data_IF_066681964830
#
_entry.id   IF_066681964830
#
_cell.length_a   1.000
_cell.length_b   1.000
_cell.length_c   1.000
_cell.angle_alpha   90.00
_cell.angle_beta   90.00
_cell.angle_gamma   90.00
#
_symmetry.space_group_name_H-M   'P 1'
#
loop_
_entity.id
_entity.type
_entity.pdbx_description
1 polymer ?
#
# COMPACT_ATOMS: atom_id res chain seq x y z
N UNK A 1 -34.15 -58.11 16.00
CA UNK A 1 -33.29 -59.03 16.52
C UNK A 1 -32.87 -59.86 15.51
N UNK A 2 -31.84 -59.79 15.33
CA UNK A 2 -30.37 -59.51 16.38
C UNK A 2 -28.97 -59.12 15.26
N UNK A 3 -28.12 -58.45 16.11
CA UNK A 3 -26.75 -58.52 16.03
C UNK A 3 -25.83 -58.71 14.33
N UNK A 4 -25.32 -57.72 14.43
CA UNK A 4 -23.80 -57.79 14.37
C UNK A 4 -22.87 -58.97 13.90
N UNK A 5 -22.06 -58.63 12.65
CA UNK A 5 -20.17 -59.03 12.71
C UNK A 5 -19.83 -58.27 11.88
N UNK A 6 -19.56 -57.03 12.50
CA UNK A 6 -18.22 -56.10 11.98
C UNK A 6 -17.16 -56.43 11.26
N UNK A 7 -16.82 -56.34 9.95
CA UNK A 7 -15.41 -57.05 9.58
C UNK A 7 -14.16 -55.82 9.48
N UNK A 8 -13.32 -56.10 10.45
CA UNK A 8 -12.40 -54.49 10.22
C UNK A 8 -11.24 -54.70 9.97
N UNK A 9 -11.23 -54.44 8.68
CA UNK A 9 -9.92 -54.73 7.84
C UNK A 9 -10.38 -54.29 6.56
N UNK A 10 -10.60 -52.93 6.34
CA UNK A 10 -9.84 -51.88 5.05
C UNK A 10 -9.00 -51.04 5.64
N UNK A 11 -7.75 -51.62 4.79
CA UNK A 11 -7.13 -51.03 5.17
C UNK A 11 -6.56 -49.77 4.63
N UNK A 12 -6.46 -48.52 5.35
CA UNK A 12 -6.77 -46.93 5.57
C UNK A 12 -5.45 -46.37 4.62
N UNK A 13 -5.68 -46.39 2.70
CA UNK A 13 -4.63 -46.35 2.41
C UNK A 13 -4.22 -44.61 2.47
N UNK A 14 -3.18 -44.72 3.74
CA UNK A 14 -2.57 -43.69 3.72
C UNK A 14 -1.87 -43.23 2.67
N UNK A 15 -2.12 -42.49 1.53
CA UNK A 15 -0.93 -42.16 0.89
C UNK A 15 -0.18 -41.38 1.39
N UNK A 16 0.81 -41.93 1.68
CA UNK A 16 2.22 -41.24 2.40
C UNK A 16 2.32 -40.79 0.72
N UNK A 17 1.94 -39.29 0.72
CA UNK A 17 2.25 -38.50 -0.40
C UNK A 17 3.61 -38.39 0.15
N UNK A 18 4.96 -39.03 -0.20
CA UNK A 18 5.90 -38.71 0.07
C UNK A 18 6.39 -37.20 -0.61
N UNK A 19 6.33 -36.18 0.39
CA UNK A 19 7.06 -34.48 0.15
C UNK A 19 8.22 -35.00 -1.21
N UNK A 20 7.73 -34.41 -2.72
CA UNK A 20 8.35 -34.36 -3.63
C UNK A 20 9.80 -33.24 -3.10
N UNK A 21 11.25 -33.78 -3.23
CA UNK A 21 12.27 -33.51 -2.69
C UNK A 21 12.60 -31.77 -3.05
N UNK A 22 11.90 -31.45 -4.43
CA UNK A 22 11.85 -30.37 -5.06
C UNK A 22 10.38 -30.03 -5.43
N UNK A 23 9.65 -29.17 -4.62
CA UNK A 23 8.32 -28.64 -5.31
C UNK A 23 7.93 -27.90 -6.54
N UNK A 24 7.29 -28.59 -7.30
CA UNK A 24 7.02 -28.42 -9.01
C UNK A 24 5.30 -27.77 -8.91
N UNK A 25 5.07 -26.70 -8.43
CA UNK A 25 3.67 -26.24 -9.16
C UNK A 25 3.59 -25.70 -10.30
N UNK A 26 3.43 -26.27 -10.97
CA UNK A 26 3.31 -25.89 -12.62
C UNK A 26 2.00 -24.88 -13.11
N UNK A 27 1.15 -25.30 -12.27
CA UNK A 27 -0.20 -24.24 -12.15
C UNK A 27 -0.33 -22.78 -11.66
N UNK A 28 0.63 -22.52 -11.00
CA UNK A 28 0.77 -21.13 -10.92
C UNK A 28 1.52 -20.39 -11.46
N UNK A 29 0.88 -18.86 -11.50
CA UNK A 29 1.64 -17.96 -12.25
C UNK A 29 1.91 -16.65 -11.85
N UNK A 30 3.18 -16.98 -11.46
CA UNK A 30 3.58 -15.67 -10.42
C UNK A 30 3.39 -14.11 -11.05
N UNK A 31 3.20 -14.09 -12.23
CA UNK A 31 2.80 -12.62 -12.71
C UNK A 31 1.49 -12.22 -12.39
N UNK A 32 0.46 -12.97 -11.97
CA UNK A 32 -0.84 -12.62 -11.70
C UNK A 32 -1.15 -12.40 -10.17
N UNK A 33 -0.07 -13.14 -9.38
CA UNK A 33 0.23 -13.11 -8.11
C UNK A 33 0.86 -12.05 -7.32
N UNK A 34 1.89 -11.36 -7.86
CA UNK A 34 2.30 -10.53 -7.91
C UNK A 34 1.53 -8.89 -8.44
N UNK A 35 0.97 -8.23 -7.30
CA UNK A 35 0.22 -7.19 -7.91
C UNK A 35 1.30 -5.44 -8.24
N UNK A 36 2.50 -5.99 -8.01
CA UNK A 36 3.46 -4.89 -8.73
C UNK A 36 4.63 -5.38 -9.13
N UNK A 37 4.67 -5.08 -10.74
CA UNK A 37 6.32 -5.57 -11.24
C UNK A 37 6.95 -4.25 -10.91
N UNK A 38 8.10 -5.26 -10.80
CA UNK A 38 9.51 -4.39 -10.26
C UNK A 38 9.95 -3.53 -11.41
N UNK A 39 10.06 -2.52 -10.95
CA UNK A 39 10.17 -1.38 -12.27
C UNK A 39 11.21 0.19 -11.63
N UNK A 40 12.07 -0.51 -10.27
CA UNK A 40 13.02 0.55 -9.96
C UNK A 40 12.98 0.43 -8.05
N UNK A 41 13.49 1.04 -7.78
CA UNK A 41 14.38 0.90 -5.98
C UNK A 41 12.82 1.31 -5.12
N UNK A 42 12.05 1.97 -5.41
CA UNK A 42 10.76 2.42 -4.99
C UNK A 42 9.78 1.45 -4.28
N UNK A 43 9.90 0.35 -5.67
CA UNK A 43 8.68 -0.96 -5.42
C UNK A 43 9.29 -2.23 -4.73
N UNK A 44 10.73 -1.89 -4.65
CA UNK A 44 11.84 -3.16 -4.79
C UNK A 44 11.50 -4.21 -3.10
N UNK A 45 10.79 -3.45 -1.85
CA UNK A 45 10.07 -3.98 -0.97
C UNK A 45 9.05 -4.36 -0.82
N UNK A 46 7.66 -3.60 -1.77
CA UNK A 46 6.86 -4.05 -1.73
C UNK A 46 6.74 -5.48 -2.88
N UNK A 47 7.93 -5.40 -3.56
CA UNK A 47 7.92 -6.79 -4.78
C UNK A 47 8.51 -8.12 -3.75
N UNK A 48 9.69 -7.65 -3.03
CA UNK A 48 10.29 -8.89 -2.80
C UNK A 48 9.45 -9.18 -1.31
N UNK A 49 8.46 -8.78 -0.88
CA UNK A 49 7.62 -9.02 -0.02
C UNK A 49 6.79 -10.26 -0.86
N UNK A 50 6.03 -9.89 -1.55
CA UNK A 50 5.45 -10.43 -2.61
C UNK A 50 6.06 -11.86 -2.97
N UNK A 51 6.94 -11.52 -3.63
CA UNK A 51 7.44 -12.72 -4.05
C UNK A 51 8.16 -13.61 -3.06
N UNK A 52 8.42 -13.27 -1.96
CA UNK A 52 9.10 -14.10 -0.78
C UNK A 52 7.66 -15.00 -0.17
N UNK A 53 6.56 -14.46 0.19
CA UNK A 53 4.90 -14.97 0.40
C UNK A 53 4.94 -16.20 -0.78
N UNK A 54 5.46 -15.83 -2.31
CA UNK A 54 4.33 -16.81 -3.34
C UNK A 54 5.84 -18.21 -2.63
N UNK A 55 6.76 -17.75 -2.42
CA UNK A 55 8.01 -18.65 -2.50
C UNK A 55 8.05 -19.29 -1.33
N UNK A 56 7.66 -18.87 -0.25
CA UNK A 56 7.52 -19.50 1.04
C UNK A 56 5.90 -20.54 0.80
N UNK A 57 4.71 -19.88 0.59
CA UNK A 57 3.50 -20.77 0.16
C UNK A 57 3.45 -21.53 -0.38
N UNK A 58 5.05 -22.34 -1.02
CA UNK A 58 5.37 -22.90 -2.02
C UNK A 58 6.62 -24.35 -1.51
N UNK A 59 6.82 -23.71 -0.33
CA UNK A 59 8.31 -24.69 -0.10
C UNK A 59 10.17 -23.99 -1.05
N UNK A 60 9.67 -22.74 -1.51
CA UNK A 60 10.31 -22.63 -2.71
C UNK A 60 11.58 -21.61 -2.17
N UNK A 61 11.51 -21.36 -1.11
CA UNK A 61 12.39 -20.12 -0.58
C UNK A 61 13.61 -20.66 -0.63
N UNK A 62 14.03 -22.27 -0.48
CA UNK A 62 15.29 -22.76 -0.64
C UNK A 62 16.03 -22.28 -2.26
N UNK A 63 15.05 -22.00 -3.08
CA UNK A 63 16.23 -21.69 -4.57
C UNK A 63 16.94 -20.72 -4.55
N UNK A 64 16.46 -19.34 -3.62
CA UNK A 64 16.99 -17.83 -3.33
C UNK A 64 17.50 -17.64 -2.55
N UNK A 65 17.89 -18.47 -1.14
CA UNK A 65 18.10 -18.43 -0.28
C UNK A 65 19.38 -19.57 -0.02
N UNK A 66 19.67 -20.15 -1.04
CA UNK A 66 20.91 -21.30 -1.37
C UNK A 66 20.57 -22.60 -0.74
N UNK A 67 19.67 -22.34 0.40
CA UNK A 67 19.50 -23.58 1.12
C UNK A 67 18.85 -25.64 0.21
N UNK A 68 18.61 -24.61 -1.00
CA UNK A 68 18.05 -25.93 -1.82
C UNK A 68 19.42 -26.37 -3.12
N UNK A 69 20.21 -26.63 -2.18
CA UNK A 69 21.61 -26.47 -3.35
C UNK A 69 21.57 -27.54 -4.55
N UNK A 70 21.94 -27.24 -5.21
CA UNK A 70 22.37 -28.07 -7.07
C UNK A 70 23.28 -29.38 -6.65
N UNK A 71 22.53 -30.46 -7.07
CA UNK A 71 23.02 -31.82 -6.73
C UNK A 71 24.66 -31.92 -7.71
N UNK A 72 26.03 -31.76 -7.09
CA UNK A 72 26.70 -31.49 -7.53
C UNK A 72 27.22 -32.79 -9.02
N UNK A 73 27.93 -32.51 -9.98
CA UNK A 73 28.00 -33.38 -10.96
C UNK A 73 29.28 -34.61 -10.32
N UNK A 74 29.67 -34.36 -9.61
CA UNK A 74 30.59 -35.73 -8.63
C UNK A 74 29.93 -36.91 -7.66
N UNK A 75 29.72 -37.79 -8.10
CA UNK A 75 29.28 -38.94 -7.51
C UNK A 75 30.74 -39.33 -6.51
N UNK A 76 30.09 -38.60 -5.14
CA UNK A 76 30.58 -39.06 -4.15
C UNK A 76 29.59 -39.91 -2.84
N UNK A 77 29.68 -41.09 -3.23
CA UNK A 77 29.00 -42.11 -2.40
C UNK A 77 28.27 -43.29 -3.64
N UNK A 78 27.46 -44.26 -2.82
CA UNK A 78 27.06 -45.49 -3.13
C UNK A 78 25.49 -45.04 -3.67
N UNK A 79 25.12 -44.00 -4.55
CA UNK A 79 24.38 -44.01 -5.37
C UNK A 79 24.12 -44.05 -6.61
N UNK A 80 23.27 -44.57 -6.82
CA UNK A 80 23.07 -45.08 -8.53
C UNK A 80 23.11 -43.84 -9.28
N UNK A 81 23.67 -43.79 -10.39
CA UNK A 81 23.95 -42.42 -11.66
C UNK A 81 22.48 -42.17 -11.87
N UNK A 82 21.70 -43.54 -12.28
CA UNK A 82 20.42 -42.88 -12.88
C UNK A 82 19.47 -41.93 -11.65
N UNK A 83 19.77 -42.29 -10.39
CA UNK A 83 19.44 -41.53 -8.86
C UNK A 83 19.56 -39.74 -9.17
N UNK A 84 20.70 -40.41 -8.80
CA UNK A 84 21.26 -38.25 -9.18
C UNK A 84 21.13 -37.76 -10.15
N UNK A 85 20.93 -38.28 -11.61
CA UNK A 85 20.41 -37.69 -13.15
C UNK A 85 18.96 -37.20 -12.89
N UNK A 86 18.28 -37.66 -11.85
CA UNK A 86 16.53 -38.02 -12.12
C UNK A 86 16.65 -36.51 -10.95
N UNK A 87 17.29 -36.48 -9.69
CA UNK A 87 17.70 -35.63 -8.27
C UNK A 87 17.80 -34.02 -8.97
N UNK A 88 18.78 -33.95 -9.57
CA UNK A 88 19.04 -33.59 -10.51
C UNK A 88 18.19 -31.97 -11.67
N UNK A 89 18.15 -33.17 -12.58
CA UNK A 89 16.74 -32.91 -13.16
C UNK A 89 15.21 -32.70 -12.36
N UNK A 90 14.96 -32.72 -11.69
CA UNK A 90 13.85 -32.20 -10.67
C UNK A 90 14.34 -30.82 -10.37
N UNK A 91 15.65 -30.49 -9.33
CA UNK A 91 16.23 -29.14 -8.86
C UNK A 91 15.72 -28.55 -10.32
N UNK A 92 17.00 -28.29 -11.40
CA UNK A 92 16.81 -27.97 -12.42
C UNK A 92 15.66 -27.21 -13.44
N UNK A 93 14.16 -28.22 -12.67
CA UNK A 93 12.88 -27.64 -13.51
C UNK A 93 12.36 -26.89 -12.51
N UNK A 94 12.43 -27.04 -11.12
CA UNK A 94 11.93 -26.07 -9.93
C UNK A 94 12.88 -24.77 -10.32
N UNK A 95 14.04 -24.88 -10.22
CA UNK A 95 14.87 -23.49 -10.04
C UNK A 95 14.40 -22.88 -11.23
N UNK A 96 14.35 -23.28 -12.72
CA UNK A 96 13.71 -22.94 -14.03
C UNK A 96 12.60 -22.06 -13.36
N UNK A 97 11.66 -22.69 -12.57
CA UNK A 97 10.03 -22.40 -12.94
C UNK A 97 10.13 -20.69 -11.66
N UNK A 98 10.88 -20.85 -9.98
CA UNK A 98 11.30 -19.47 -9.26
C UNK A 98 11.91 -18.77 -10.74
N UNK A 99 13.29 -19.30 -10.98
CA UNK A 99 13.40 -17.78 -12.57
C UNK A 99 12.28 -17.39 -12.75
N UNK A 100 11.65 -17.95 -13.82
CA UNK A 100 10.94 -17.51 -14.13
C UNK A 100 9.65 -17.29 -13.80
N UNK A 101 9.42 -16.98 -12.53
CA UNK A 101 8.57 -16.47 -11.72
C UNK A 101 9.03 -15.27 -11.26
N UNK A 102 10.35 -15.02 -11.14
CA UNK A 102 11.17 -14.02 -10.84
C UNK A 102 10.98 -12.85 -11.80
N UNK A 103 11.74 -13.75 -13.41
CA UNK A 103 11.76 -12.37 -14.15
C UNK A 103 10.07 -12.01 -14.64
N UNK A 104 9.61 -12.87 -15.30
CA UNK A 104 8.28 -12.59 -15.21
C UNK A 104 7.23 -11.31 -14.46
N UNK A 105 8.08 -11.34 -13.01
CA UNK A 105 7.18 -10.20 -12.08
C UNK A 105 8.03 -9.00 -12.56
N UNK A 106 9.13 -8.74 -13.65
CA UNK A 106 9.62 -7.74 -14.25
C UNK A 106 9.61 -6.25 -14.72
N UNK A 107 9.48 -5.09 -14.83
CA UNK A 107 9.12 -4.65 -16.17
C UNK A 107 10.18 -4.97 -16.99
N UNK A 108 9.94 -4.29 -18.31
CA UNK A 108 10.59 -4.61 -19.43
C UNK A 108 11.75 -3.72 -19.35
N UNK A 109 12.17 -3.31 -18.93
CA UNK A 109 12.98 -2.32 -18.58
C UNK A 109 13.95 -2.36 -17.26
N UNK A 110 13.21 -3.53 -16.38
CA UNK A 110 14.29 -3.93 -15.19
C UNK A 110 14.97 -5.29 -15.47
N UNK A 111 13.61 -5.95 -16.27
CA UNK A 111 14.15 -7.52 -17.18
C UNK A 111 15.35 -6.96 -17.92
N UNK A 112 15.24 -6.46 -18.88
CA UNK A 112 16.21 -5.81 -19.85
C UNK A 112 17.96 -5.34 -19.18
N UNK A 113 17.57 -4.75 -18.35
CA UNK A 113 18.99 -4.38 -17.34
C UNK A 113 19.30 -5.67 -16.89
N UNK A 114 18.92 -6.05 -15.92
CA UNK A 114 18.98 -7.56 -15.12
C UNK A 114 20.13 -8.37 -15.87
N UNK A 115 18.82 -8.73 -17.12
CA UNK A 115 19.47 -9.76 -17.84
C UNK A 115 20.81 -9.48 -18.71
N UNK A 116 21.11 -8.35 -18.68
CA UNK A 116 22.39 -7.18 -19.43
C UNK A 116 23.54 -8.08 -18.31
N UNK A 117 23.27 -7.28 -17.11
CA UNK A 117 24.50 -7.45 -16.01
C UNK A 117 24.70 -8.78 -15.86
N UNK A 118 23.86 -10.19 -15.29
CA UNK A 118 23.78 -11.11 -15.54
C UNK A 118 24.92 -11.67 -16.82
N UNK A 119 24.36 -11.55 -18.01
CA UNK A 119 25.20 -12.06 -19.20
C UNK A 119 26.83 -11.22 -19.32
N UNK A 120 26.89 -10.52 -18.86
CA UNK A 120 27.93 -9.39 -18.87
C UNK A 120 28.96 -10.14 -17.53
N UNK A 121 28.64 -10.35 -16.59
CA UNK A 121 29.10 -11.42 -15.35
C UNK A 121 29.90 -12.82 -15.44
N UNK A 122 28.63 -13.41 -16.10
CA UNK A 122 29.23 -14.87 -16.65
C UNK A 122 30.05 -14.80 -17.55
N UNK A 123 30.22 -13.77 -18.98
CA UNK A 123 30.73 -14.00 -19.95
C UNK A 123 32.52 -13.95 -19.08
N UNK A 124 32.56 -13.15 -18.16
CA UNK A 124 33.90 -13.28 -17.08
C UNK A 124 34.33 -14.74 -16.34
N UNK A 125 33.31 -15.99 -16.66
CA UNK A 125 33.50 -16.81 -15.94
C UNK A 125 33.28 -18.09 -17.24
N UNK A 126 33.82 -17.85 -18.32
CA UNK A 126 33.26 -18.93 -19.16
C UNK A 126 31.86 -19.67 -19.49
N UNK A 127 31.10 -19.28 -19.02
CA UNK A 127 29.84 -20.02 -19.14
C UNK A 127 28.51 -19.23 -19.76
N UNK A 128 27.39 -20.73 -20.06
CA UNK A 128 26.68 -19.72 -21.43
C UNK A 128 26.13 -18.91 -20.98
N UNK A 129 25.43 -17.87 -21.57
CA UNK A 129 24.94 -16.62 -21.22
C UNK A 129 23.52 -16.90 -20.57
N UNK A 130 22.98 -17.93 -20.78
CA UNK A 130 21.43 -18.40 -19.96
C UNK A 130 21.84 -19.36 -18.58
N UNK A 131 22.90 -19.63 -18.40
CA UNK A 131 23.29 -20.59 -17.09
C UNK A 131 23.18 -19.82 -15.98
N UNK A 132 22.26 -19.13 -15.40
CA UNK A 132 22.20 -18.70 -14.19
C UNK A 132 20.62 -18.95 -13.63
N UNK A 133 21.01 -19.69 -12.22
CA UNK A 133 19.69 -20.11 -11.60
C UNK A 133 19.29 -18.85 -10.88
N UNK A 134 17.95 -19.54 -9.96
CA UNK A 134 17.04 -18.41 -9.24
C UNK A 134 17.85 -17.29 -8.61
N UNK A 135 18.34 -18.10 -8.18
CA UNK A 135 19.43 -17.51 -6.65
C UNK A 135 20.53 -16.08 -7.54
N UNK A 136 20.74 -16.33 -8.40
CA UNK A 136 22.15 -15.22 -9.38
C UNK A 136 20.87 -14.39 -9.54
N UNK A 137 19.79 -14.36 -10.20
CA UNK A 137 18.71 -13.40 -10.41
C UNK A 137 18.37 -12.67 -9.12
N UNK A 138 18.07 -13.47 -7.95
CA UNK A 138 17.98 -12.75 -6.86
C UNK A 138 18.56 -11.68 -6.56
N UNK A 139 20.10 -12.40 -6.17
CA UNK A 139 21.30 -11.48 -5.80
C UNK A 139 21.91 -10.49 -6.45
N UNK A 140 21.39 -10.10 -7.95
CA UNK A 140 21.70 -9.45 -8.64
C UNK A 140 20.39 -8.85 -8.39
N UNK A 141 19.02 -9.17 -8.08
CA UNK A 141 17.88 -7.67 -7.98
C UNK A 141 18.40 -7.01 -6.63
N UNK A 142 18.68 -8.06 -5.91
CA UNK A 142 19.20 -7.54 -4.00
C UNK A 142 20.24 -6.66 -4.16
N UNK A 143 21.23 -6.48 -5.28
CA UNK A 143 22.47 -5.53 -5.42
C UNK A 143 22.17 -4.83 -6.08
N UNK A 144 21.37 -4.69 -7.09
CA UNK A 144 20.73 -3.24 -7.92
C UNK A 144 19.59 -2.41 -6.78
N UNK A 145 18.45 -3.23 -6.56
CA UNK A 145 17.82 -2.49 -5.68
C UNK A 145 17.29 -2.33 -4.01
N UNK A 146 18.49 -3.32 -3.16
CA UNK A 146 18.42 -3.09 -1.99
C UNK A 146 19.11 -2.19 -1.32
N UNK A 147 18.33 -2.52 -0.01
CA UNK A 147 19.43 -0.96 1.05
C UNK A 147 20.66 -0.74 0.93
N UNK A 148 20.90 -0.01 0.62
CA UNK A 148 22.24 0.25 0.06
C UNK A 148 22.58 0.48 2.15
N UNK A 149 23.92 -0.75 2.15
CA UNK A 149 25.29 -0.90 3.23
C UNK A 149 25.67 0.26 3.06
N UNK A 150 25.26 1.33 4.04
CA UNK A 150 26.17 2.23 3.90
C UNK A 150 27.63 2.21 4.90
N UNK A 151 29.06 2.69 4.37
CA UNK A 151 30.18 2.24 4.83
C UNK A 151 30.31 3.53 5.97
N UNK A 152 30.37 3.45 7.07
CA UNK A 152 29.99 4.34 7.87
C UNK A 152 31.13 5.79 7.75
N UNK A 153 31.26 6.09 6.55
CA UNK A 153 32.39 7.07 6.82
C UNK A 153 32.16 8.13 5.41
N UNK A 154 32.05 9.39 6.42
CA UNK A 154 32.04 10.65 5.44
C UNK A 154 30.66 11.51 5.91
N UNK A 155 30.16 11.67 7.11
CA UNK A 155 30.10 12.53 7.51
C UNK A 155 30.96 14.26 7.77
N UNK A 156 31.58 14.56 6.45
CA UNK A 156 31.79 15.87 6.74
C UNK A 156 31.04 16.69 6.72
N UNK A 157 31.21 17.47 7.40
CA UNK A 157 30.49 18.75 8.27
C UNK A 157 29.74 19.99 7.42
N UNK A 158 29.20 19.58 5.97
CA UNK A 158 29.25 20.68 4.89
C UNK A 158 27.75 20.04 3.90
N UNK A 159 26.88 20.40 4.49
CA UNK A 159 25.53 19.94 3.74
C UNK A 159 25.43 20.19 1.79
N UNK A 160 26.21 21.11 1.42
CA UNK A 160 26.79 21.38 -0.05
C UNK A 160 26.95 20.59 -0.70
N UNK A 161 28.08 20.11 0.48
CA UNK A 161 28.48 18.90 -1.07
C UNK A 161 28.25 17.06 -1.59
N UNK A 162 26.95 16.88 -0.37
CA UNK A 162 26.40 15.46 -0.87
C UNK A 162 25.59 15.76 -1.86
N UNK A 163 25.07 16.77 -2.34
CA UNK A 163 23.76 17.25 -3.15
C UNK A 163 24.27 17.03 -4.53
N UNK A 164 25.71 17.71 -5.06
CA UNK A 164 26.51 17.80 -5.77
C UNK A 164 27.30 16.49 -5.87
N UNK A 165 27.67 15.73 -5.08
CA UNK A 165 28.37 14.80 -5.04
C UNK A 165 27.83 13.71 -4.99
N UNK A 166 26.53 13.58 -4.97
CA UNK A 166 25.79 11.98 -4.98
C UNK A 166 24.38 12.63 -5.15
N UNK A 167 23.98 12.77 -6.32
CA UNK A 167 22.34 13.51 -6.42
C UNK A 167 21.66 12.62 -6.20
N UNK A 168 21.44 11.26 -6.50
CA UNK A 168 20.58 10.36 -5.94
C UNK A 168 20.61 10.12 -5.08
N UNK A 169 21.41 9.84 -4.11
CA UNK A 169 21.95 9.07 -2.41
C UNK A 169 21.17 10.40 -1.79
N UNK A 170 21.20 12.15 -2.26
CA UNK A 170 20.71 12.85 -1.87
C UNK A 170 18.75 12.66 -1.96
N UNK A 171 18.51 12.40 -2.61
CA UNK A 171 17.11 12.40 -3.32
C UNK A 171 16.28 11.16 -2.11
N UNK A 172 17.37 10.50 -2.19
CA UNK A 172 17.09 9.19 -1.18
C UNK A 172 16.47 9.57 0.30
N UNK A 173 17.87 10.20 0.78
CA UNK A 173 18.10 10.75 1.91
C UNK A 173 16.19 12.11 2.39
N UNK A 174 16.73 12.50 1.07
CA UNK A 174 15.73 13.66 1.20
C UNK A 174 13.84 12.99 1.33
N UNK A 175 13.70 12.29 0.36
CA UNK A 175 12.59 11.38 0.58
C UNK A 175 11.90 10.76 1.74
N UNK A 176 13.33 10.14 2.48
CA UNK A 176 12.82 9.36 3.65
C UNK A 176 12.35 10.48 4.93
N UNK A 177 13.50 11.85 5.00
CA UNK A 177 13.27 12.83 5.49
C UNK A 177 11.73 13.37 5.66
N UNK A 178 11.25 13.72 4.53
CA UNK A 178 10.41 14.08 3.53
C UNK A 178 9.04 13.19 4.78
N UNK A 179 9.33 11.75 4.22
CA UNK A 179 8.59 10.99 4.94
C UNK A 179 8.30 10.22 6.35
N UNK A 180 9.67 10.65 7.26
CA UNK A 180 9.42 11.06 8.97
C UNK A 180 8.79 12.13 9.22
N UNK A 181 8.88 13.39 8.11
CA UNK A 181 8.43 14.56 8.41
C UNK A 181 6.08 14.45 8.19
N UNK A 182 6.46 13.57 6.85
CA UNK A 182 4.51 13.25 6.74
C UNK A 182 4.25 12.48 8.33
N UNK A 183 4.76 11.65 8.15
CA UNK A 183 4.42 10.71 9.96
C UNK A 183 4.45 11.47 11.27
N UNK A 184 5.55 12.07 11.24
CA UNK A 184 5.51 13.20 12.41
C UNK A 184 4.04 13.60 12.30
N UNK A 185 4.24 14.85 11.66
CA UNK A 185 2.68 15.69 11.14
C UNK A 185 0.85 14.72 11.62
N UNK A 186 1.20 13.58 10.66
CA UNK A 186 0.20 12.62 11.24
C UNK A 186 -0.07 12.35 12.58
N UNK A 187 0.80 11.78 13.56
CA UNK A 187 0.74 11.63 14.85
C UNK A 187 0.66 13.21 15.59
N UNK A 188 0.98 14.15 14.97
CA UNK A 188 0.64 15.72 15.76
C UNK A 188 -0.79 15.75 15.73
N UNK A 189 -1.41 15.54 14.48
CA UNK A 189 -2.49 15.99 14.03
C UNK A 189 -3.63 15.01 14.45
N UNK A 190 -3.49 13.83 14.74
CA UNK A 190 -4.41 12.81 15.55
C UNK A 190 -4.21 13.08 16.93
N UNK A 191 -3.06 13.18 17.55
CA UNK A 191 -3.11 13.28 18.99
C UNK A 191 -4.04 14.85 19.36
N UNK A 192 -4.01 15.91 18.02
CA UNK A 192 -4.91 17.10 18.33
C UNK A 192 -4.29 18.35 19.64
N UNK A 193 -2.60 17.88 19.49
CA UNK A 193 -1.86 18.76 19.62
C UNK A 193 -1.28 19.68 18.87
N UNK A 194 -2.00 21.04 19.14
CA UNK A 194 -1.35 21.86 18.05
C UNK A 194 0.46 22.36 18.55
N UNK A 195 0.17 22.26 19.86
CA UNK A 195 2.21 22.88 19.59
C UNK A 195 2.70 21.77 19.18
N UNK A 196 2.64 20.21 19.16
CA UNK A 196 3.44 19.46 18.28
C UNK A 196 2.86 19.59 16.54
N UNK A 197 1.90 19.92 16.21
CA UNK A 197 1.39 20.24 14.95
C UNK A 197 2.24 21.46 14.46
N UNK A 198 2.85 22.70 14.90
CA UNK A 198 2.95 23.73 14.47
C UNK A 198 4.67 23.56 14.69
N UNK A 199 5.11 23.12 15.48
CA UNK A 199 6.49 22.05 15.58
C UNK A 199 7.11 21.71 14.25
N UNK A 200 6.39 21.08 13.70
CA UNK A 200 6.68 19.97 12.60
C UNK A 200 6.76 20.95 11.72
N UNK A 201 5.28 21.88 11.66
CA UNK A 201 5.00 22.70 10.19
C UNK A 201 6.18 23.87 10.24
N UNK A 202 7.13 24.56 11.13
CA UNK A 202 7.87 25.25 11.34
C UNK A 202 9.03 25.08 11.04
N UNK A 203 9.36 23.84 11.36
CA UNK A 203 10.71 22.94 10.75
C UNK A 203 11.07 22.50 9.57
N UNK A 204 9.78 21.90 8.95
CA UNK A 204 9.80 21.31 7.89
C UNK A 204 8.99 22.40 6.18
N UNK A 205 9.64 21.55 4.99
CA UNK A 205 8.72 22.01 4.41
C UNK A 205 7.73 21.42 3.87
N UNK A 206 7.28 21.50 4.83
CA UNK A 206 5.59 20.52 4.89
C UNK A 206 4.70 21.58 5.10
N UNK A 207 3.53 21.27 5.15
CA UNK A 207 2.41 22.32 4.72
C UNK A 207 1.34 21.34 5.24
N UNK A 208 0.02 22.23 5.85
CA UNK A 208 -1.50 21.81 6.14
C UNK A 208 -1.75 21.05 4.92
N UNK A 209 -2.03 21.22 4.05
CA UNK A 209 -2.34 21.15 2.66
C UNK A 209 -1.44 19.73 1.98
N UNK A 210 -0.06 19.18 2.36
CA UNK A 210 0.16 18.12 2.33
C UNK A 210 -0.91 16.85 2.29
N UNK A 211 -0.41 15.90 1.41
CA UNK A 211 -0.78 14.20 2.30
C UNK A 211 0.12 13.62 2.97
N UNK A 212 -0.69 13.19 3.93
CA UNK A 212 0.25 13.24 5.28
C UNK A 212 -0.30 11.32 5.64
N UNK A 213 -1.49 11.36 4.50
CA UNK A 213 -1.47 9.06 4.77
C UNK A 213 -1.81 8.97 3.38
N UNK A 214 -1.88 7.28 3.03
CA UNK A 214 -2.23 6.58 1.76
C UNK A 214 -3.46 7.06 1.76
N UNK A 215 -4.64 7.39 2.00
CA UNK A 215 -5.98 7.95 1.36
C UNK A 215 -5.83 9.47 0.69
N UNK A 216 -4.80 9.89 1.12
CA UNK A 216 -4.47 11.12 0.40
C UNK A 216 -4.77 12.24 1.62
N UNK A 217 -5.23 11.64 2.79
CA UNK A 217 -5.70 13.09 3.85
C UNK A 217 -4.59 13.96 3.92
N UNK A 218 -5.03 14.91 4.54
CA UNK A 218 -4.17 15.78 4.68
C UNK A 218 -3.78 16.05 5.99
N UNK A 219 -3.32 17.15 7.20
CA UNK A 219 -3.64 17.50 8.80
C UNK A 219 -4.97 18.12 9.04
N UNK A 220 -5.58 18.83 7.58
CA UNK A 220 -6.33 19.63 7.93
C UNK A 220 -7.94 18.62 7.87
N UNK A 221 -7.71 17.64 7.19
CA UNK A 221 -8.62 16.13 7.13
C UNK A 221 -9.01 15.38 8.33
N UNK A 222 -7.31 15.05 9.04
CA UNK A 222 -7.20 14.41 9.97
C UNK A 222 -8.07 15.26 11.32
N UNK A 223 -7.68 16.36 11.27
CA UNK A 223 -8.48 17.49 11.95
C UNK A 223 -9.91 17.32 12.57
N UNK A 224 -10.54 17.15 10.88
CA UNK A 224 -12.13 16.85 11.51
C UNK A 224 -12.45 15.66 11.55
N UNK A 225 -11.89 14.66 10.87
CA UNK A 225 -12.18 13.06 10.94
C UNK A 225 -11.80 12.27 12.61
N UNK A 226 -10.27 12.48 13.13
CA UNK A 226 -9.86 12.18 13.63
C UNK A 226 -10.45 12.86 15.43
N UNK A 227 -10.28 13.99 15.30
CA UNK A 227 -10.64 14.81 16.36
C UNK A 227 -11.49 15.64 16.47
N UNK A 228 -12.21 15.63 18.00
CA UNK A 228 -13.74 16.49 18.02
C UNK A 228 -13.01 18.04 18.62
N UNK A 229 -11.76 18.49 18.03
CA UNK A 229 -11.05 19.62 18.42
C UNK A 229 -11.52 21.22 17.67
N UNK A 230 -12.46 21.88 17.64
CA UNK A 230 -12.52 22.65 16.63
C UNK A 230 -11.63 23.22 16.34
N UNK A 231 -10.76 24.18 18.16
CA UNK A 231 -9.82 24.61 18.19
C UNK A 231 -8.53 24.14 16.73
N UNK A 232 -8.39 23.09 16.67
CA UNK A 232 -7.53 22.84 16.22
C UNK A 232 -7.60 22.72 14.79
N UNK A 233 -8.97 22.28 14.01
CA UNK A 233 -9.21 22.75 12.96
C UNK A 233 -9.22 23.95 12.56
N UNK A 234 -9.60 25.19 13.48
CA UNK A 234 -9.78 26.63 13.17
C UNK A 234 -7.89 26.97 13.07
N UNK A 235 -6.71 26.65 13.83
CA UNK A 235 -5.82 27.29 13.93
C UNK A 235 -5.07 26.65 12.40
N UNK A 236 -5.29 25.28 12.01
CA UNK A 236 -4.80 24.54 10.77
C UNK A 236 -5.39 25.16 9.93
N UNK A 237 -6.54 25.95 9.77
CA UNK A 237 -7.25 27.03 8.56
C UNK A 237 -6.65 28.22 8.55
N UNK A 238 -6.01 28.92 9.71
CA UNK A 238 -5.43 29.42 9.69
C UNK A 238 -3.68 29.34 9.05
N UNK A 239 -3.39 28.47 8.78
CA UNK A 239 -2.44 28.08 8.43
C UNK A 239 -2.25 27.78 6.80
N UNK A 240 -3.42 27.57 6.74
CA UNK A 240 -3.99 27.59 5.14
C UNK A 240 -3.00 28.30 3.97
N UNK A 241 -2.48 28.25 3.60
CA UNK A 241 -2.00 29.14 1.99
C UNK A 241 -3.19 30.08 1.67
N UNK A 242 -2.95 31.42 1.70
CA UNK A 242 -4.38 32.10 1.10
C UNK A 242 -4.87 31.52 -0.15
N UNK A 243 -3.99 31.70 -1.18
CA UNK A 243 -4.53 30.88 -2.50
C UNK A 243 -5.28 29.46 -2.54
N UNK A 244 -4.81 28.70 -1.44
CA UNK A 244 -5.74 27.57 -1.50
C UNK A 244 -6.97 27.45 -1.77
N UNK A 245 -7.88 27.12 -2.54
CA UNK A 245 -9.20 26.76 -2.70
C UNK A 245 -9.29 25.51 -1.57
N UNK A 246 -10.50 25.93 -1.07
CA UNK A 246 -10.91 24.34 0.36
C UNK A 246 -11.87 23.08 -0.60
N UNK A 247 -11.82 23.54 -1.43
CA UNK A 247 -12.89 22.85 -2.76
C UNK A 247 -11.50 22.01 -3.22
N UNK A 248 -10.56 22.45 -3.34
CA UNK A 248 -9.39 21.25 -4.06
C UNK A 248 -8.71 20.84 -3.30
N UNK A 249 -8.83 20.64 -1.39
CA UNK A 249 -8.45 19.74 -0.50
C UNK A 249 -9.27 18.38 -0.48
N UNK A 250 -9.14 17.83 -1.63
CA UNK A 250 -9.48 16.42 -2.29
C UNK A 250 -8.85 15.28 -1.43
N UNK A 251 -9.67 14.53 -0.66
CA UNK A 251 -8.44 13.14 -0.55
C UNK A 251 -8.83 12.19 -1.82
N UNK A 252 -8.48 10.82 -1.21
CA UNK A 252 -8.07 9.85 -3.06
C UNK A 252 -9.31 9.33 -2.99
N UNK A 253 -10.90 9.41 -2.17
CA UNK A 253 -11.86 9.13 -2.48
C UNK A 253 -12.72 10.46 -2.96
N UNK A 254 -12.08 11.88 -3.37
CA UNK A 254 -12.44 12.53 -3.75
C UNK A 254 -13.34 13.99 -2.78
N UNK A 255 -13.46 13.26 -1.44
CA UNK A 255 -13.65 13.71 -0.20
C UNK A 255 -13.01 14.80 -0.16
N UNK A 256 -13.83 16.07 0.08
CA UNK A 256 -13.45 17.29 0.61
C UNK A 256 -13.78 16.99 2.26
N UNK A 257 -13.00 18.05 3.40
CA UNK A 257 -13.19 18.10 4.50
C UNK A 257 -14.51 18.21 5.24
N UNK A 258 -15.44 18.69 3.90
CA UNK A 258 -16.81 18.76 4.37
C UNK A 258 -17.41 17.67 4.24
N UNK A 259 -17.07 16.46 3.60
CA UNK A 259 -17.63 14.87 3.71
C UNK A 259 -16.86 13.93 4.67
N UNK A 260 -15.67 14.35 4.82
CA UNK A 260 -15.07 13.82 6.10
C UNK A 260 -15.80 14.05 7.36
N UNK A 261 -16.27 15.74 7.33
CA UNK A 261 -17.01 15.97 8.54
C UNK A 261 -18.73 15.64 8.65
N UNK A 262 -19.56 14.90 7.41
CA UNK A 262 -20.33 14.24 7.16
C UNK A 262 -20.09 12.90 7.97
N UNK A 263 -18.86 12.02 7.03
CA UNK A 263 -18.81 10.64 7.89
C UNK A 263 -19.03 10.15 9.27
N UNK A 264 -18.49 11.06 9.97
CA UNK A 264 -17.74 11.02 11.37
C UNK A 264 -18.98 11.97 12.30
N UNK A 265 -19.68 12.70 11.53
CA UNK A 265 -20.62 13.41 12.23
C UNK A 265 -20.44 14.57 12.98
N UNK A 266 -19.18 14.87 12.80
CA UNK A 266 -18.84 16.88 13.42
C UNK A 266 -19.27 17.33 12.76
N UNK A 267 -20.18 18.25 13.90
CA UNK A 267 -21.19 19.45 13.13
C UNK A 267 -20.38 20.19 13.67
N UNK A 268 -20.18 20.40 14.59
CA UNK A 268 -18.99 22.05 14.70
C UNK A 268 -17.96 21.93 13.62
N UNK A 269 -17.07 21.15 13.26
CA UNK A 269 -16.12 20.98 11.91
C UNK A 269 -17.23 21.63 10.39
N UNK A 270 -18.54 20.76 10.60
CA UNK A 270 -19.07 20.94 9.20
C UNK A 270 -19.73 22.82 9.35
N UNK A 271 -19.79 23.28 10.83
CA UNK A 271 -20.43 24.57 10.82
C UNK A 271 -19.32 25.46 10.35
N UNK A 272 -18.14 25.12 11.53
CA UNK A 272 -16.86 26.11 10.60
C UNK A 272 -16.57 25.81 9.36
N UNK A 273 -16.50 24.85 8.57
CA UNK A 273 -16.38 24.57 7.37
C UNK A 273 -17.10 25.30 6.42
N UNK A 274 -18.68 25.45 6.62
CA UNK A 274 -19.73 26.07 5.83
C UNK A 274 -19.45 27.57 6.06
N UNK A 275 -19.53 28.09 7.26
CA UNK A 275 -19.21 29.13 7.58
C UNK A 275 -17.99 30.33 6.65
N UNK A 276 -16.90 28.73 6.68
CA UNK A 276 -15.60 29.43 5.64
C UNK A 276 -15.62 29.49 3.96
N UNK A 277 -16.73 28.38 3.54
CA UNK A 277 -16.73 28.43 1.89
C UNK A 277 -18.04 27.52 2.16
N UNK A 278 -19.00 28.07 1.50
CA UNK A 278 -20.29 27.16 1.82
C UNK A 278 -20.48 26.53 0.24
N UNK A 279 -19.64 26.83 -0.76
CA UNK A 279 -19.85 25.82 -1.94
C UNK A 279 -19.22 24.55 -1.58
N UNK A 280 -18.60 24.18 -0.77
CA UNK A 280 -18.14 22.98 -0.21
C UNK A 280 -19.46 21.66 0.10
N UNK A 281 -20.86 22.26 0.09
CA UNK A 281 -22.06 21.97 0.66
C UNK A 281 -22.72 21.39 -0.98
N UNK A 282 -21.75 21.56 -2.14
CA UNK A 282 -22.53 21.29 -3.37
C UNK A 282 -21.37 20.14 -3.92
N UNK A 283 -20.23 20.34 -3.29
CA UNK A 283 -18.27 19.61 -3.49
C UNK A 283 -19.44 17.93 -3.63
N UNK A 284 -18.98 17.12 -4.95
CA UNK A 284 -19.22 15.64 -4.75
C UNK A 284 -17.72 15.15 -4.78
N UNK A 285 -17.80 14.12 -4.27
CA UNK A 285 -17.07 12.92 -3.79
C UNK A 285 -16.46 12.29 -5.28
N UNK A 286 -16.02 11.14 -5.50
CA UNK A 286 -15.64 10.45 -6.12
C UNK A 286 -16.73 9.14 -6.81
N UNK A 287 -17.94 9.14 -5.94
CA UNK A 287 -19.05 8.10 -5.86
C UNK A 287 -20.16 9.19 -6.55
N UNK A 288 -20.10 10.35 -6.43
CA UNK A 288 -20.98 11.57 -6.93
C UNK A 288 -21.72 11.76 -5.60
N UNK A 289 -22.05 11.55 -4.71
CA UNK A 289 -22.44 12.13 -3.42
C UNK A 289 -21.88 13.24 -2.82
N UNK A 290 -22.88 14.16 -2.54
CA UNK A 290 -22.56 15.39 -1.59
C UNK A 290 -22.35 15.70 -0.19
N UNK A 291 -21.80 16.58 0.75
CA UNK A 291 -21.82 15.92 2.29
C UNK A 291 -22.82 15.76 2.90
N UNK A 292 -23.81 16.31 2.21
CA UNK A 292 -25.43 16.08 2.85
C UNK A 292 -25.82 14.45 2.95
N UNK A 293 -25.56 13.97 1.63
CA UNK A 293 -25.76 12.89 1.20
C UNK A 293 -25.03 11.63 2.55
N UNK A 294 -24.01 11.86 2.35
CA UNK A 294 -23.02 11.29 3.12
C UNK A 294 -23.45 11.38 4.52
N UNK A 295 -23.97 12.44 5.45
CA UNK A 295 -24.21 12.36 6.61
C UNK A 295 -25.48 12.25 7.10
N UNK A 296 -26.86 11.89 6.01
CA UNK A 296 -27.85 11.42 5.95
C UNK A 296 -27.50 9.54 6.13
N UNK A 297 -26.57 9.34 5.14
CA UNK A 297 -26.50 7.99 4.97
C UNK A 297 -26.04 7.37 5.82
N UNK A 298 -25.18 7.86 6.63
CA UNK A 298 -24.25 7.48 7.96
C UNK A 298 -25.48 8.22 9.48
N UNK A 299 -26.47 8.33 9.36
CA UNK A 299 -27.54 8.79 9.96
C UNK A 299 -27.07 9.53 11.50
N UNK A 300 -26.51 10.46 10.91
CA UNK A 300 -25.72 11.43 11.42
C UNK A 300 -26.78 13.00 11.68
N UNK A 301 -27.99 12.98 12.00
CA UNK A 301 -29.02 13.49 11.81
C UNK A 301 -29.00 15.35 12.41
N UNK A 302 -27.89 15.41 13.53
CA UNK A 302 -27.38 16.97 13.87
C UNK A 302 -26.64 17.45 13.14
N UNK A 303 -25.54 16.43 12.48
CA UNK A 303 -24.69 17.45 11.15
C UNK A 303 -25.69 17.84 10.12
N UNK A 304 -26.52 16.87 9.65
CA UNK A 304 -27.59 17.10 8.18
C UNK A 304 -28.91 18.61 8.77
N UNK A 305 -29.17 18.43 10.31
CA UNK A 305 -29.69 19.33 10.14
C UNK A 305 -29.12 21.10 10.42
N UNK A 306 -27.67 20.90 11.00
CA UNK A 306 -27.15 22.14 10.68
C UNK A 306 -26.47 22.51 9.48
N UNK A 307 -26.36 21.55 8.24
CA UNK A 307 -25.76 21.76 6.96
C UNK A 307 -27.72 22.69 6.02
N UNK A 308 -28.61 21.70 6.74
CA UNK A 308 -29.60 22.42 6.21
C UNK A 308 -29.78 23.60 6.72
N UNK A 309 -29.92 24.40 7.81
CA UNK A 309 -29.98 25.74 7.84
C UNK A 309 -29.25 26.57 6.90
N UNK A 310 -27.92 26.13 6.61
CA UNK A 310 -27.53 27.11 5.31
C UNK A 310 -27.93 27.23 4.03
N UNK A 311 -28.55 26.15 3.85
CA UNK A 311 -29.28 25.43 2.94
C UNK A 311 -30.56 26.51 2.35
N UNK A 312 -31.26 27.17 3.12
CA UNK A 312 -32.51 27.62 3.59
C UNK A 312 -32.04 29.20 3.14
N UNK A 313 -31.35 29.64 2.57
CA UNK A 313 -30.51 30.97 2.47
C UNK A 313 -30.10 31.56 0.69
N UNK A 314 -29.40 30.91 0.35
CA UNK A 314 -29.74 31.36 -1.27
C UNK A 314 -29.03 30.14 -2.44
N UNK A 315 -28.75 28.59 -2.32
CA UNK A 315 -27.97 28.01 -2.61
C UNK A 315 -29.21 26.62 -3.45
N UNK A 316 -29.10 26.90 -4.87
CA UNK A 316 -29.96 25.72 -5.47
C UNK A 316 -30.12 24.29 -4.74
N UNK A 317 -31.54 23.87 -4.52
CA UNK A 317 -31.94 22.71 -3.83
C UNK A 317 -31.47 21.04 -4.39
N UNK A 318 -32.08 21.55 -5.96
CA UNK A 318 -31.66 20.03 -6.39
C UNK A 318 -29.99 19.63 -6.70
N UNK A 319 -29.34 20.50 -6.88
CA UNK A 319 -27.68 20.51 -6.67
C UNK A 319 -27.44 19.38 -5.18
N UNK A 320 -27.80 19.59 -4.50
CA UNK A 320 -27.45 18.86 -2.83
C UNK A 320 -27.86 17.55 -2.93
N UNK A 321 -28.46 17.37 -3.78
CA UNK A 321 -29.09 16.10 -3.95
C UNK A 321 -28.79 15.10 -5.05
N UNK A 322 -27.53 15.88 -5.92
CA UNK A 322 -27.08 15.21 -6.80
C UNK A 322 -26.36 13.93 -6.89
N UNK A 323 -26.79 12.35 -7.66
CA UNK A 323 -25.62 11.40 -7.00
C UNK A 323 -26.60 10.53 -6.64
N UNK A 324 -27.53 10.98 -5.64
CA UNK A 324 -28.64 10.35 -4.61
C UNK A 324 -29.50 10.51 -5.49
N UNK A 325 -30.40 9.49 -5.82
CA UNK A 325 -31.71 9.46 -5.83
C UNK A 325 -32.75 9.67 -5.07
N UNK A 326 -33.61 11.08 -5.29
CA UNK A 326 -34.29 11.48 -4.14
C UNK A 326 -35.41 10.72 -3.51
N UNK A 327 -35.74 9.60 -3.92
CA UNK A 327 -36.18 8.47 -3.45
C UNK A 327 -35.56 7.46 -2.51
N UNK A 328 -34.21 7.20 -2.69
CA UNK A 328 -32.89 6.88 -1.83
C UNK A 328 -32.93 7.72 -0.88
N UNK A 329 -32.59 9.15 -1.16
CA UNK A 329 -32.76 9.97 0.47
C UNK A 329 -34.03 10.15 1.46
N UNK A 330 -35.33 9.76 0.32
CA UNK A 330 -36.27 9.77 1.22
C UNK A 330 -36.26 8.32 2.10
N UNK A 331 -35.69 7.02 1.37
CA UNK A 331 -35.91 5.76 2.36
C UNK A 331 -34.92 6.10 3.17
N UNK A 332 -33.22 6.78 3.10
CA UNK A 332 -32.47 6.79 4.15
C UNK A 332 -33.36 7.66 5.14
N UNK A 333 -33.88 9.06 5.16
CA UNK A 333 -34.41 9.61 5.91
C UNK A 333 -35.36 8.97 6.66
N UNK A 334 -36.14 8.22 6.19
CA UNK A 334 -37.13 7.48 6.71
C UNK A 334 -36.84 6.41 7.71
N UNK A 335 -35.95 6.06 7.44
CA UNK A 335 -35.20 4.66 7.83
C UNK A 335 -34.36 5.21 9.07
N UNK A 336 -34.23 6.28 8.94
CA UNK A 336 -33.07 6.84 10.20
C UNK A 336 -34.24 7.23 11.39
N UNK A 337 -34.50 6.20 12.57
CA UNK A 337 -35.55 6.17 13.39
C UNK A 337 -35.49 7.55 14.27
N UNK A 338 -35.32 8.74 14.21
CA UNK A 338 -35.51 10.05 14.59
C UNK A 338 -36.01 11.22 14.17
N UNK A 339 -36.84 11.28 13.10
CA UNK A 339 -38.33 11.95 12.70
C UNK A 339 -39.34 11.92 13.58
N UNK A 340 -39.00 12.38 15.09
CA UNK A 340 -40.42 12.49 15.68
C UNK A 340 -40.87 13.89 15.30
N UNK A 341 -41.68 14.40 14.58
CA UNK A 341 -42.59 15.96 14.31
C UNK A 341 -43.25 16.06 16.02
N UNK A 342 -42.31 16.32 16.67
CA UNK A 342 -42.87 16.68 17.88
C UNK A 342 -43.50 18.44 17.91
N UNK A 343 -44.23 18.30 17.65
CA UNK A 343 -44.90 20.58 17.35
C UNK A 343 -44.73 21.25 18.37
#
# INVERSE_FOLDING_TARGET
MESSSSNPHEPHVTLEVGEEEYPYPSHVCASNLTSVKLSGKAKFVMWKTQMLCLLESHGMSGFIDGTLVSPQTSVSGKEKVGDHQNRHRRWRRSDALVKSWILSSLSEETLGYVLKHLSEKLHHQERNASDFSAKDVWDELQTIYGPAVLPQLLVSDKPQDIREAWPDQYLILKEQEDKSALQKLYRAAISGDWDSVHAVLKRQNITVIDKITNNGNTALHIAVGATKKADLLQKLLEKTPENTQLLDLRNSDGSTLLHVAAIVGNTEAADILVGRNRDLLLAKDNEGHTPLAVALSNMHTQTSKHMLQYINTDIEKDALFSGTSGEELLVVVISSKRFWFGK
#
